data_IF_339087628599
#
_entry.id   IF_339087628599
#
_cell.length_a   1.000
_cell.length_b   1.000
_cell.length_c   1.000
_cell.angle_alpha   90.00
_cell.angle_beta   90.00
_cell.angle_gamma   90.00
#
_symmetry.space_group_name_H-M   'P 1'
#
loop_
_entity.id
_entity.type
_entity.pdbx_description
1 polymer ?
#
# COMPACT_ATOMS: atom_id res chain seq x y z
N UNK A 1 -2.79 7.01 0.94
CA UNK A 1 -4.49 6.36 1.06
C UNK A 1 -4.65 6.66 1.98
N UNK A 2 -6.00 6.67 2.39
CA UNK A 2 -7.00 6.68 4.11
C UNK A 2 -7.26 5.57 3.54
N UNK A 3 -7.36 4.69 4.78
CA UNK A 3 -7.85 3.59 4.69
C UNK A 3 -9.15 3.77 6.12
N UNK A 4 -10.54 4.68 5.91
CA UNK A 4 -10.89 4.77 6.74
C UNK A 4 -11.49 3.67 7.45
N UNK A 5 -12.15 2.08 6.52
CA UNK A 5 -12.19 1.38 7.02
C UNK A 5 -11.55 0.04 7.11
N UNK A 6 -11.69 -0.58 8.62
CA UNK A 6 -10.94 -1.74 8.19
C UNK A 6 -11.15 -3.58 7.54
N UNK A 7 -10.37 -4.02 7.22
CA UNK A 7 -10.26 -5.18 6.76
C UNK A 7 -11.27 -4.89 5.12
N UNK A 8 -11.17 -3.64 4.21
CA UNK A 8 -11.94 -2.88 3.09
C UNK A 8 -10.76 -2.79 2.13
N UNK A 9 -10.77 -3.08 1.12
CA UNK A 9 -9.74 -2.86 -0.12
C UNK A 9 -10.02 -1.73 -0.53
N UNK A 10 -8.75 -0.88 -0.82
CA UNK A 10 -8.96 0.61 -1.77
C UNK A 10 -8.11 0.43 -2.45
N UNK A 11 -8.43 0.77 -3.56
CA UNK A 11 -7.33 0.94 -4.70
C UNK A 11 -6.56 2.13 -4.63
N UNK A 12 -5.09 2.09 -4.75
CA UNK A 12 -3.66 3.35 -5.20
C UNK A 12 -4.46 3.62 -6.43
N UNK A 13 -4.62 5.11 -6.09
CA UNK A 13 -4.77 6.01 -7.15
C UNK A 13 -3.97 5.79 -8.37
N UNK A 14 -4.46 6.16 -9.87
CA UNK A 14 -3.88 5.93 -11.12
C UNK A 14 -2.66 7.03 -10.95
N UNK A 15 -1.47 6.17 -11.12
CA UNK A 15 -0.20 6.96 -10.97
C UNK A 15 0.65 6.61 -11.68
N UNK A 16 1.17 7.04 -13.37
CA UNK A 16 1.95 6.48 -13.98
C UNK A 16 3.25 6.34 -13.85
N UNK A 17 4.03 5.38 -13.21
CA UNK A 17 5.34 5.15 -12.69
C UNK A 17 6.54 5.19 -14.17
N UNK A 18 7.45 6.09 -14.13
CA UNK A 18 7.77 6.39 -15.55
C UNK A 18 9.18 5.31 -15.79
N UNK A 19 9.55 5.07 -16.84
CA UNK A 19 10.54 3.76 -16.93
C UNK A 19 11.89 4.40 -16.37
N UNK A 20 12.33 3.50 -15.72
CA UNK A 20 13.52 3.33 -14.29
C UNK A 20 13.37 3.53 -13.27
N UNK A 21 12.06 3.99 -12.79
CA UNK A 21 11.29 4.04 -11.28
C UNK A 21 10.12 3.52 -10.98
N UNK A 22 9.92 2.99 -9.91
CA UNK A 22 10.03 2.06 -8.88
C UNK A 22 8.67 2.65 -8.11
N UNK A 23 7.64 1.87 -7.89
CA UNK A 23 6.49 2.19 -7.26
C UNK A 23 6.97 2.08 -5.48
N UNK A 24 7.23 3.09 -4.45
CA UNK A 24 6.71 2.66 -3.57
C UNK A 24 5.70 3.09 -2.71
N UNK A 25 5.32 1.95 -1.79
CA UNK A 25 4.01 1.78 -0.76
C UNK A 25 4.53 1.58 0.99
N UNK A 26 4.48 3.07 1.18
CA UNK A 26 4.59 3.20 2.88
C UNK A 26 3.53 2.86 4.13
N UNK A 27 3.77 2.26 5.07
CA UNK A 27 2.62 2.48 5.92
C UNK A 27 3.28 3.65 6.98
N UNK A 28 2.52 4.83 6.86
CA UNK A 28 2.70 5.94 7.34
C UNK A 28 3.56 6.25 8.77
N UNK A 29 4.41 6.62 8.84
CA UNK A 29 4.41 6.97 10.51
C UNK A 29 3.92 7.34 11.21
N UNK A 30 2.80 8.10 10.87
CA UNK A 30 1.53 8.25 11.96
C UNK A 30 0.56 7.51 12.24
N UNK A 31 0.69 6.03 11.17
CA UNK A 31 -0.80 4.94 12.16
C UNK A 31 -0.28 4.75 13.59
N UNK A 32 -1.35 4.14 13.97
CA UNK A 32 -0.95 3.79 15.38
C UNK A 32 0.11 2.55 15.30
N UNK A 33 0.54 2.25 16.75
CA UNK A 33 1.10 1.29 17.14
C UNK A 33 0.40 -0.19 16.96
N UNK A 34 1.01 -0.88 16.05
CA UNK A 34 0.07 -1.91 15.82
C UNK A 34 -0.89 -2.31 14.70
N UNK A 35 -0.60 -0.95 13.94
CA UNK A 35 -1.61 -1.30 12.67
C UNK A 35 -0.56 -1.94 11.72
N UNK A 36 -0.98 -2.84 10.58
CA UNK A 36 -0.76 -2.69 9.77
C UNK A 36 -1.50 -2.46 8.49
N UNK A 37 -0.68 -2.29 7.21
CA UNK A 37 -0.88 -2.17 6.16
C UNK A 37 -0.73 -3.05 4.95
N UNK A 38 -1.66 -3.98 4.63
CA UNK A 38 -2.05 -4.67 3.84
C UNK A 38 -1.75 -4.63 2.32
N UNK A 39 -0.65 -4.86 1.50
CA UNK A 39 -0.92 -4.65 0.11
C UNK A 39 -1.13 -6.33 -0.54
N UNK A 40 -1.95 -5.62 -1.57
CA UNK A 40 -2.00 -6.75 -2.68
C UNK A 40 -2.49 -6.27 -4.42
N UNK A 41 -2.45 -7.10 -5.42
CA UNK A 41 -2.99 -6.73 -6.25
C UNK A 41 -4.43 -7.29 -7.26
N UNK A 42 -5.48 -7.82 -6.00
CA UNK A 42 -6.62 -7.63 -6.18
C UNK A 42 -7.07 -7.75 -4.84
N UNK A 43 -8.30 -7.03 -5.13
CA UNK A 43 -9.13 -6.94 -3.21
C UNK A 43 -9.18 -7.89 -2.74
N UNK A 44 -9.36 -9.07 -3.31
CA UNK A 44 -9.58 -10.22 -2.72
C UNK A 44 -8.84 -11.30 -1.35
N UNK A 45 -7.29 -10.43 -2.56
CA UNK A 45 -6.18 -10.78 -1.89
C UNK A 45 -6.00 -9.95 -0.92
N UNK A 46 -5.91 -8.39 -0.96
CA UNK A 46 -5.62 -7.60 0.11
C UNK A 46 -7.08 -7.73 1.41
N UNK A 47 -7.68 -8.26 0.98
CA UNK A 47 -8.59 -8.56 2.77
C UNK A 47 -8.21 -9.62 3.26
N UNK A 48 -6.94 -10.49 2.71
CA UNK A 48 -6.73 -11.87 3.21
C UNK A 48 -5.52 -11.63 3.95
N UNK A 49 -5.17 -11.94 5.04
CA UNK A 49 -3.70 -11.55 5.59
C UNK A 49 -2.74 -12.67 5.40
N UNK A 50 -3.90 -14.15 4.86
CA UNK A 50 -2.76 -15.01 4.59
C UNK A 50 -1.70 -14.57 2.65
N UNK A 51 -2.95 -13.65 2.36
CA UNK A 51 -2.31 -13.60 0.68
C UNK A 51 -1.44 -11.93 0.65
N UNK A 52 -1.60 -11.39 1.57
CA UNK A 52 -1.47 -9.88 1.46
C UNK A 52 0.06 -9.73 2.08
N UNK A 53 0.58 -8.29 1.31
CA UNK A 53 2.02 -8.15 1.93
C UNK A 53 1.56 -7.72 3.34
N UNK A 54 1.80 -7.93 4.27
CA UNK A 54 2.00 -6.75 5.84
C UNK A 54 2.95 -5.64 5.69
N UNK A 55 2.35 -4.42 5.89
CA UNK A 55 3.75 -3.27 6.26
C UNK A 55 3.24 -3.08 7.67
N UNK A 56 3.67 -3.12 8.50
CA UNK A 56 4.13 -2.38 10.01
C UNK A 56 4.11 -0.57 9.78
N UNK A 57 3.99 -0.08 10.97
CA UNK A 57 4.52 1.63 11.36
C UNK A 57 5.59 2.19 10.32
N UNK A 58 5.60 2.66 8.89
CA UNK A 58 6.87 3.40 8.55
C UNK A 58 7.57 2.43 8.08
N UNK A 59 7.25 1.06 7.71
CA UNK A 59 7.87 0.24 6.85
C UNK A 59 7.12 0.49 5.51
N UNK A 60 7.80 0.14 4.20
CA UNK A 60 8.15 0.50 2.88
C UNK A 60 8.10 -1.10 1.95
N UNK A 61 7.57 -0.85 0.88
CA UNK A 61 7.79 -2.14 -0.04
C UNK A 61 8.12 -1.11 -1.28
N UNK A 62 9.04 -1.34 -2.45
CA UNK A 62 9.09 -1.19 -3.65
C UNK A 62 8.11 -2.06 -4.50
N UNK A 63 7.66 -1.72 -5.94
CA UNK A 63 7.51 -2.75 -6.98
C UNK A 63 7.80 -2.21 -8.19
N UNK A 64 8.39 -2.69 -9.30
CA UNK A 64 8.08 -2.53 -10.46
C UNK A 64 7.18 -2.53 -11.37
N UNK A 65 6.33 -1.58 -11.64
CA UNK A 65 5.59 -1.73 -12.23
C UNK A 65 5.07 -0.17 -13.46
N UNK A 66 4.19 -0.16 -14.01
CA UNK A 66 4.16 0.96 -14.95
C UNK A 66 2.84 2.28 -14.49
N UNK A 67 1.94 1.41 -13.04
CA UNK A 67 1.12 2.64 -13.21
C UNK A 67 0.75 1.69 -11.40
N UNK A 68 0.61 2.53 -10.54
CA UNK A 68 0.29 2.33 -8.70
C UNK A 68 -0.85 1.57 -8.97
N UNK A 69 -1.73 2.24 -10.13
CA UNK A 69 -3.44 1.70 -10.00
C UNK A 69 -3.23 0.43 -10.15
N UNK A 70 -2.38 -0.25 -10.21
CA UNK A 70 -2.59 -2.02 -10.13
C UNK A 70 -2.23 -2.67 -8.79
N UNK A 71 -2.63 -1.66 -7.57
CA UNK A 71 -2.46 -1.95 -6.43
C UNK A 71 -3.50 -1.73 -5.45
N UNK A 72 -4.07 -2.55 -4.20
CA UNK A 72 -4.69 -2.63 -3.91
C UNK A 72 -3.99 -2.29 -2.01
N UNK A 73 -4.88 -1.63 -0.74
CA UNK A 73 -3.98 -1.50 0.14
C UNK A 73 -5.32 -1.60 0.99
N UNK A 74 -5.36 -2.19 2.79
CA UNK A 74 -6.41 -2.17 3.10
C UNK A 74 -5.42 -2.04 5.02
N UNK A 75 -6.46 -2.15 6.10
CA UNK A 75 -5.70 -1.98 7.17
C UNK A 75 -6.24 -2.91 8.39
N UNK A 76 -5.93 -2.95 9.47
CA UNK A 76 -6.40 -3.84 10.30
C UNK A 76 -6.96 -2.55 11.76
N UNK A 77 -6.86 -1.44 11.39
CA UNK A 77 -6.88 0.27 11.93
C UNK A 77 -7.66 0.92 11.49
N UNK A 78 -8.92 1.54 11.43
CA UNK A 78 -9.63 2.32 10.81
C UNK A 78 -8.84 3.78 10.74
N UNK A 79 -8.62 4.29 9.92
CA UNK A 79 -8.17 5.76 9.66
C UNK A 79 -6.65 5.41 9.43
N UNK A 80 -6.01 4.03 8.84
CA UNK A 80 -4.98 4.40 9.01
C UNK A 80 -4.52 4.61 7.31
N UNK A 81 -2.92 5.50 7.56
CA UNK A 81 -2.61 6.04 5.66
C UNK A 81 -1.83 5.34 5.55
N UNK A 82 -2.08 5.12 4.16
CA UNK A 82 -0.76 4.63 3.11
C UNK A 82 -0.11 5.51 2.27
N UNK A 83 1.28 5.56 2.43
CA UNK A 83 1.76 6.80 1.17
C UNK A 83 2.39 5.98 0.09
N UNK A 84 2.11 7.11 -1.20
CA UNK A 84 2.68 6.23 -2.25
C UNK A 84 3.46 7.09 -3.37
N UNK A 85 4.59 6.21 -3.81
CA UNK A 85 5.86 7.47 -4.83
C UNK A 85 6.49 6.90 -6.00
N UNK A 86 6.52 7.75 -6.47
CA UNK A 86 7.58 6.98 -7.75
C UNK A 86 8.89 7.39 -7.29
N UNK A 87 10.04 6.63 -6.94
CA UNK A 87 11.46 6.53 -6.28
C UNK A 87 11.98 5.72 -7.58
N UNK A 88 13.70 6.61 -7.79
CA UNK A 88 14.05 6.38 -8.78
C UNK A 88 15.19 5.04 -8.54
N UNK A 89 15.11 4.32 -9.26
CA UNK A 89 15.78 2.77 -9.11
C UNK A 89 17.67 3.05 -9.20
N UNK A 90 18.05 2.58 -8.31
CA UNK A 90 19.64 2.46 -8.53
C UNK A 90 20.36 1.53 -9.61
#
# INVERSE_FOLDING_TARGET
VLCPAVATAYQVPDMEIPDGMSLAIKSSPVNALGSLIFVARTPAECTNPNSAWPLIQNESITYQVKNAGAFFVSTNIAGSITIFTAEQRD
#
